data_IF_523789206702
#
_entry.id   IF_523789206702
#
_cell.length_a   1.000
_cell.length_b   1.000
_cell.length_c   1.000
_cell.angle_alpha   90.00
_cell.angle_beta   90.00
_cell.angle_gamma   90.00
#
_symmetry.space_group_name_H-M   'P 1'
#
loop_
_entity.id
_entity.type
_entity.pdbx_description
1 polymer ?
#
# COMPACT_ATOMS: atom_id res chain seq x y z
N UNK A 1 33.60 4.59 18.46
CA UNK A 1 32.51 5.33 19.23
C UNK A 1 31.47 6.09 18.35
N UNK A 2 31.98 7.39 18.60
CA UNK A 2 31.09 8.58 17.60
C UNK A 2 30.33 8.09 16.65
N UNK A 3 31.33 7.58 15.31
CA UNK A 3 30.91 6.86 14.38
C UNK A 3 29.43 5.82 14.14
N UNK A 4 29.79 4.94 14.94
CA UNK A 4 28.88 3.73 15.21
C UNK A 4 27.56 4.39 15.81
N UNK A 5 27.29 5.31 16.37
CA UNK A 5 26.03 5.96 17.12
C UNK A 5 25.44 6.95 15.96
N UNK A 6 26.02 7.49 14.70
CA UNK A 6 25.58 7.44 13.51
C UNK A 6 24.96 6.44 12.55
N UNK A 7 25.89 5.52 12.36
CA UNK A 7 25.05 4.31 11.94
C UNK A 7 23.82 3.91 12.43
N UNK A 8 24.39 3.37 13.74
CA UNK A 8 22.92 2.82 14.35
C UNK A 8 21.73 3.85 14.56
N UNK A 9 21.40 5.62 14.02
CA UNK A 9 20.82 6.08 14.06
C UNK A 9 20.52 5.85 12.96
N UNK A 10 20.98 5.75 11.31
CA UNK A 10 20.74 5.90 10.51
C UNK A 10 19.97 4.34 10.22
N UNK A 11 20.30 3.32 10.92
CA UNK A 11 19.41 2.33 11.06
C UNK A 11 18.57 2.09 11.22
N UNK A 12 18.03 2.72 12.43
CA UNK A 12 17.17 2.73 13.41
C UNK A 12 16.33 3.72 12.91
N UNK A 13 16.56 4.25 11.66
CA UNK A 13 15.66 5.45 10.64
C UNK A 13 15.17 4.32 9.59
N UNK A 14 15.96 3.71 9.02
CA UNK A 14 15.73 2.87 8.02
C UNK A 14 14.93 1.53 8.24
N UNK A 15 15.21 0.99 9.79
CA UNK A 15 14.30 0.31 10.38
C UNK A 15 12.87 0.99 11.04
N UNK A 16 12.74 2.14 11.13
CA UNK A 16 11.35 2.67 11.38
C UNK A 16 10.80 3.04 9.93
N UNK A 17 11.61 3.28 8.88
CA UNK A 17 10.61 2.99 7.66
C UNK A 17 10.40 1.71 7.26
N UNK A 18 10.68 0.69 7.58
CA UNK A 18 10.60 -0.63 7.49
C UNK A 18 9.89 -1.21 8.36
N UNK A 19 8.97 -1.05 9.46
CA UNK A 19 8.42 -0.68 10.15
C UNK A 19 7.01 -0.22 10.26
N UNK A 20 7.07 0.87 9.65
CA UNK A 20 5.97 1.89 9.14
C UNK A 20 5.46 0.49 7.80
N UNK A 21 6.22 0.71 7.01
CA UNK A 21 6.42 -0.30 5.28
C UNK A 21 5.25 -1.31 5.92
N UNK A 22 5.12 -2.47 7.19
CA UNK A 22 4.23 -3.00 7.71
C UNK A 22 2.90 -3.20 7.56
N UNK A 23 2.38 -1.58 7.77
CA UNK A 23 1.33 -0.60 7.70
C UNK A 23 1.51 0.73 6.67
N UNK A 24 2.19 0.96 5.84
CA UNK A 24 2.76 1.86 5.26
C UNK A 24 4.26 2.48 5.42
N UNK A 25 4.78 2.12 3.90
CA UNK A 25 5.86 3.26 3.28
C UNK A 25 7.61 3.03 3.54
N UNK A 26 8.01 2.63 2.29
CA UNK A 26 9.45 3.32 1.40
C UNK A 26 10.79 2.34 1.64
N UNK A 27 11.66 2.51 0.49
CA UNK A 27 12.88 1.86 -0.29
C UNK A 27 13.79 0.85 0.66
N UNK A 28 14.83 0.56 0.12
CA UNK A 28 14.66 -0.37 -1.02
C UNK A 28 16.29 -0.79 -1.66
N UNK A 29 17.06 -1.33 -2.58
CA UNK A 29 17.16 -2.61 -4.02
C UNK A 29 18.27 -2.33 -4.61
N UNK A 30 18.91 -2.95 -6.03
CA UNK A 30 18.73 -4.60 -6.23
C UNK A 30 18.90 -5.62 -5.56
N UNK A 31 20.24 -6.61 -6.13
CA UNK A 31 20.11 -6.96 -7.18
C UNK A 31 19.97 -8.83 -7.50
N UNK A 32 20.67 -9.47 -8.70
CA UNK A 32 21.52 -9.70 -9.92
C UNK A 32 20.82 -10.44 -10.56
N UNK A 33 21.18 -10.78 -12.32
CA UNK A 33 20.86 -11.38 -12.98
C UNK A 33 20.92 -13.29 -12.61
N UNK A 34 20.11 -13.78 -13.48
CA UNK A 34 19.50 -13.80 -14.74
C UNK A 34 18.24 -12.63 -15.78
N UNK A 35 18.77 -12.90 -16.79
CA UNK A 35 17.86 -11.89 -18.24
C UNK A 35 16.53 -12.07 -17.04
N UNK A 36 16.04 -10.65 -16.16
CA UNK A 36 15.34 -9.97 -15.95
C UNK A 36 13.70 -10.37 -16.28
N UNK A 37 13.42 -10.39 -17.07
CA UNK A 37 11.69 -10.44 -17.59
C UNK A 37 10.96 -11.90 -17.70
N UNK A 38 11.58 -12.77 -17.82
CA UNK A 38 11.56 -14.30 -17.75
C UNK A 38 11.72 -14.74 -15.97
N UNK A 39 12.38 -14.12 -15.42
CA UNK A 39 12.70 -14.51 -13.75
C UNK A 39 11.51 -13.82 -12.83
N UNK A 40 10.87 -12.61 -13.36
CA UNK A 40 10.33 -11.84 -12.79
C UNK A 40 8.77 -12.95 -13.46
N UNK A 41 8.49 -13.25 -14.40
CA UNK A 41 7.15 -13.81 -14.86
C UNK A 41 7.41 -15.05 -14.03
N UNK A 42 8.29 -15.96 -13.75
CA UNK A 42 8.04 -17.27 -12.95
C UNK A 42 7.95 -16.50 -11.40
N UNK A 43 8.47 -15.62 -10.90
CA UNK A 43 8.52 -15.27 -9.97
C UNK A 43 7.34 -15.01 -9.28
N UNK A 44 6.22 -14.31 -10.17
CA UNK A 44 5.21 -13.75 -10.44
C UNK A 44 3.91 -14.76 -10.39
N UNK A 45 4.27 -16.00 -11.28
CA UNK A 45 3.39 -17.05 -11.43
C UNK A 45 3.66 -17.78 -10.17
N UNK A 46 4.61 -18.77 -9.62
CA UNK A 46 5.01 -19.08 -8.61
C UNK A 46 4.15 -18.25 -7.25
N UNK A 47 4.47 -16.92 -7.27
CA UNK A 47 3.59 -16.30 -5.99
C UNK A 47 1.73 -16.10 -6.05
N UNK A 48 1.71 -16.02 -7.61
CA UNK A 48 0.00 -16.31 -7.67
C UNK A 48 -0.55 -17.67 -7.60
N UNK A 49 0.49 -18.89 -7.30
CA UNK A 49 -0.15 -20.25 -6.96
C UNK A 49 0.24 -20.46 -5.51
N UNK A 50 0.85 -19.37 -4.87
CA UNK A 50 1.44 -19.43 -3.60
C UNK A 50 0.00 -18.38 -2.54
N UNK A 51 -0.51 -17.45 -3.29
CA UNK A 51 -1.71 -17.03 -2.75
C UNK A 51 -3.41 -17.75 -2.84
N UNK A 52 -3.20 -18.88 -3.70
CA UNK A 52 -3.91 -19.45 -4.09
C UNK A 52 -5.06 -19.11 -5.37
N UNK A 53 -4.38 -18.38 -6.33
CA UNK A 53 -4.63 -17.79 -7.45
C UNK A 53 -5.40 -16.36 -7.18
N UNK A 54 -5.34 -16.30 -8.35
CA UNK A 54 -6.06 -14.61 -8.31
C UNK A 54 -7.67 -14.25 -9.82
N UNK A 55 -8.68 -13.71 -9.07
CA UNK A 55 -9.65 -13.70 -9.50
C UNK A 55 -10.08 -12.02 -9.69
N UNK A 56 -10.23 -11.21 -10.78
CA UNK A 56 -10.95 -9.91 -10.68
C UNK A 56 -12.37 -10.60 -10.40
N UNK A 57 -13.27 -9.71 -9.88
CA UNK A 57 -14.67 -10.06 -9.63
C UNK A 57 -15.10 -8.73 -10.07
N UNK A 58 -14.40 -7.47 -9.67
CA UNK A 58 -15.17 -5.93 -9.71
C UNK A 58 -15.36 -5.36 -10.86
N UNK A 59 -16.97 -5.42 -11.27
CA UNK A 59 -17.67 -4.59 -12.98
C UNK A 59 -17.46 -3.66 -13.14
N UNK A 60 -17.67 -3.18 -12.02
CA UNK A 60 -18.14 -1.30 -11.83
C UNK A 60 -18.79 -0.85 -10.68
N UNK A 61 -19.01 0.54 -10.38
CA UNK A 61 -19.41 0.88 -9.22
C UNK A 61 -20.53 1.55 -9.69
N UNK A 62 -21.97 2.04 -8.84
CA UNK A 62 -22.30 3.35 -9.70
C UNK A 62 -22.06 4.31 -8.08
N UNK A 63 -22.57 5.79 -8.73
CA UNK A 63 -22.09 6.51 -7.68
C UNK A 63 -23.18 6.44 -6.45
N UNK A 64 -22.95 7.45 -5.23
CA UNK A 64 -24.02 7.22 -4.07
C UNK A 64 -24.50 7.91 -3.69
N UNK A 65 -24.24 9.44 -4.41
CA UNK A 65 -25.15 10.31 -4.71
C UNK A 65 -25.66 10.56 -5.92
N UNK A 66 -26.70 11.46 -5.66
CA UNK A 66 -28.23 11.55 -6.51
C UNK A 66 -28.01 13.02 -7.53
N UNK A 67 -27.81 12.88 -8.53
CA UNK A 67 -27.11 14.10 -9.38
C UNK A 67 -28.66 14.63 -9.74
N UNK A 68 -28.52 16.01 -9.91
CA UNK A 68 -29.82 16.72 -10.60
C UNK A 68 -29.45 16.74 -12.42
N UNK A 69 -28.79 16.49 -12.81
CA UNK A 69 -28.71 15.91 -14.03
C UNK A 69 -27.34 15.46 -14.50
N UNK A 70 -27.81 14.89 -15.53
CA UNK A 70 -26.49 14.05 -16.41
C UNK A 70 -25.16 15.04 -16.47
N UNK A 71 -24.86 15.93 -16.94
CA UNK A 71 -23.90 16.72 -17.09
C UNK A 71 -23.08 17.16 -15.31
N UNK A 72 -23.94 17.32 -14.48
CA UNK A 72 -23.38 17.37 -13.26
C UNK A 72 -22.75 16.06 -12.76
N UNK A 73 -23.39 14.71 -12.77
CA UNK A 73 -22.95 13.62 -12.56
C UNK A 73 -21.58 13.36 -13.37
N UNK A 74 -21.55 13.64 -14.51
CA UNK A 74 -20.51 13.36 -15.13
C UNK A 74 -18.98 14.23 -15.09
N UNK A 75 -19.46 16.06 -14.41
CA UNK A 75 -18.68 16.84 -13.61
C UNK A 75 -17.42 15.86 -12.72
N UNK A 76 -18.70 15.46 -11.57
CA UNK A 76 -18.10 15.03 -10.24
C UNK A 76 -17.78 13.79 -10.28
N UNK A 77 -17.99 12.50 -11.35
CA UNK A 77 -17.05 11.74 -11.89
C UNK A 77 -15.76 12.53 -11.81
N UNK A 78 -15.16 13.44 -12.14
CA UNK A 78 -13.95 13.44 -12.44
C UNK A 78 -13.16 13.92 -11.36
N UNK A 79 -13.75 14.64 -10.26
CA UNK A 79 -13.88 15.08 -9.06
C UNK A 79 -13.67 13.59 -7.89
N UNK A 80 -14.17 13.04 -8.01
CA UNK A 80 -14.41 11.67 -6.75
C UNK A 80 -14.25 10.34 -7.75
N UNK A 81 -14.05 10.10 -9.00
CA UNK A 81 -13.38 9.15 -9.31
C UNK A 81 -12.10 9.23 -10.13
N UNK A 82 -11.52 10.24 -10.79
CA UNK A 82 -10.36 10.17 -11.83
C UNK A 82 -8.96 11.08 -10.96
N UNK A 83 -9.23 11.95 -10.16
CA UNK A 83 -8.33 12.98 -9.84
C UNK A 83 -7.64 12.81 -8.62
N UNK A 84 -8.24 11.96 -7.77
CA UNK A 84 -7.61 11.49 -6.51
C UNK A 84 -7.58 13.11 -5.64
N UNK A 85 -6.40 13.51 -5.05
CA UNK A 85 -5.69 14.44 -3.85
C UNK A 85 -5.59 15.52 -4.49
N UNK A 86 -5.84 15.76 -6.42
CA UNK A 86 -5.73 17.07 -6.64
C UNK A 86 -7.17 17.50 -7.58
N UNK A 87 -6.92 18.87 -7.18
CA UNK A 87 -7.91 19.81 -7.66
C UNK A 87 -8.07 19.61 -9.43
N UNK A 88 -9.34 19.46 -10.11
CA UNK A 88 -8.94 19.76 -11.73
C UNK A 88 -10.42 20.55 -11.64
N UNK A 89 -9.86 21.59 -13.01
CA UNK A 89 -10.93 22.29 -13.83
C UNK A 89 -11.69 21.54 -15.02
N UNK A 90 -13.37 21.14 -14.86
CA UNK A 90 -13.55 20.65 -16.41
C UNK A 90 -13.82 21.97 -16.78
N UNK A 91 -13.30 21.96 -18.46
CA UNK A 91 -13.52 22.57 -19.37
C UNK A 91 -14.47 22.56 -20.73
N UNK A 92 -15.00 21.18 -20.64
CA UNK A 92 -16.11 20.72 -21.50
C UNK A 92 -16.83 19.52 -21.48
N UNK A 93 -18.08 19.07 -21.07
CA UNK A 93 -18.90 18.18 -21.02
C UNK A 93 -19.86 17.78 -21.90
N UNK A 94 -19.21 16.84 -22.83
CA UNK A 94 -20.06 16.48 -23.87
C UNK A 94 -20.41 14.65 -24.04
N UNK A 95 -22.01 15.19 -24.25
CA UNK A 95 -22.59 13.80 -24.27
C UNK A 95 -22.36 13.49 -25.86
N UNK A 96 -21.75 12.17 -25.97
CA UNK A 96 -21.33 11.68 -27.34
C UNK A 96 -22.60 10.14 -27.66
N UNK A 97 -23.23 9.24 -26.95
CA UNK A 97 -24.15 8.57 -27.43
C UNK A 97 -25.08 8.70 -26.09
N UNK A 98 -26.58 7.83 -26.52
CA UNK A 98 -27.51 7.01 -25.63
C UNK A 98 -27.05 5.46 -25.86
N UNK A 99 -26.99 4.54 -24.98
CA UNK A 99 -26.26 3.37 -24.79
C UNK A 99 -27.85 2.96 -25.33
N UNK A 100 -27.19 1.41 -26.13
CA UNK A 100 -28.76 0.75 -26.55
C UNK A 100 -28.65 -0.49 -25.27
N UNK A 101 -29.59 -1.21 -25.17
CA UNK A 101 -29.72 -2.23 -24.07
C UNK A 101 -28.88 -3.41 -24.59
N UNK A 102 -28.19 -3.75 -25.20
CA UNK A 102 -27.08 -4.35 -25.33
C UNK A 102 -25.81 -3.75 -24.76
N UNK A 103 -25.70 -2.73 -24.85
CA UNK A 103 -24.17 -1.94 -24.23
C UNK A 103 -24.66 -1.83 -22.75
N UNK A 104 -25.74 -1.17 -22.65
CA UNK A 104 -26.33 -1.41 -20.95
C UNK A 104 -25.97 -2.77 -20.57
N UNK A 105 -26.75 -3.61 -20.71
CA UNK A 105 -26.35 -5.29 -19.98
C UNK A 105 -25.03 -5.66 -20.45
N UNK A 106 -23.80 -5.06 -21.51
CA UNK A 106 -22.43 -5.07 -21.35
C UNK A 106 -21.58 -4.83 -19.85
N UNK A 107 -22.38 -3.34 -19.32
CA UNK A 107 -21.86 -2.82 -18.63
C UNK A 107 -21.59 -3.95 -17.36
N UNK A 108 -22.51 -4.56 -16.79
CA UNK A 108 -23.48 -5.42 -15.91
C UNK A 108 -23.63 -4.49 -14.79
N UNK A 109 -24.09 -3.57 -14.81
CA UNK A 109 -24.62 -2.61 -13.70
C UNK A 109 -25.32 -3.28 -12.59
N UNK A 110 -24.71 -3.28 -11.32
CA UNK A 110 -25.69 -4.08 -10.05
C UNK A 110 -26.38 -2.45 -9.55
N UNK A 111 -27.51 -2.88 -9.32
CA UNK A 111 -28.10 -1.38 -8.80
C UNK A 111 -30.19 -2.45 -8.38
N UNK A 112 -30.53 -1.62 -7.40
CA UNK A 112 -31.95 -2.07 -7.11
C UNK A 112 -32.79 -1.26 -7.76
N UNK A 113 -32.50 -0.25 -8.46
CA UNK A 113 -33.39 1.23 -9.20
C UNK A 113 -33.34 0.50 -10.31
N UNK A 114 -34.45 1.17 -10.68
CA UNK A 114 -34.49 0.96 -12.47
C UNK A 114 -34.15 1.76 -13.52
N UNK A 115 -32.74 1.33 -14.27
CA UNK A 115 -32.53 1.96 -15.37
C UNK A 115 -33.57 2.59 -16.48
N UNK A 116 -34.03 3.80 -16.45
CA UNK A 116 -34.48 4.32 -17.75
C UNK A 116 -33.75 4.74 -18.76
N UNK A 117 -32.17 4.64 -18.50
CA UNK A 117 -31.27 4.75 -19.70
C UNK A 117 -29.79 4.39 -19.34
N UNK A 118 -29.00 4.83 -20.09
CA UNK A 118 -27.14 5.29 -19.80
C UNK A 118 -27.19 5.54 -20.50
N UNK A 119 -26.21 6.87 -20.56
CA UNK A 119 -25.85 8.13 -21.82
C UNK A 119 -24.36 8.16 -21.64
N UNK A 120 -23.28 8.00 -23.07
CA UNK A 120 -22.44 8.22 -22.77
C UNK A 120 -21.99 9.80 -22.98
N UNK A 121 -20.86 10.07 -22.18
CA UNK A 121 -20.06 11.16 -22.10
C UNK A 121 -18.70 11.12 -22.37
N UNK A 122 -18.27 12.37 -23.08
CA UNK A 122 -16.43 12.69 -22.98
C UNK A 122 -16.56 13.89 -22.44
N UNK A 123 -15.85 13.91 -20.89
CA UNK A 123 -15.40 14.74 -20.37
C UNK A 123 -13.82 15.71 -20.50
N UNK A 124 -13.76 16.73 -20.51
CA UNK A 124 -12.58 17.15 -20.94
C UNK A 124 -12.13 18.29 -19.97
N UNK A 125 -10.83 17.70 -19.18
CA UNK A 125 -10.43 18.56 -18.11
C UNK A 125 -9.14 19.07 -17.96
N UNK A 126 -9.00 19.56 -16.75
CA UNK A 126 -7.15 19.94 -16.47
C UNK A 126 -7.47 19.72 -15.27
N UNK A 127 -6.45 19.25 -14.55
CA UNK A 127 -5.32 19.31 -13.49
C UNK A 127 -4.76 20.30 -12.82
N UNK A 128 -5.14 20.88 -11.74
CA UNK A 128 -4.33 22.31 -11.17
C UNK A 128 -3.18 21.93 -10.74
N UNK A 129 -1.88 21.90 -11.54
CA UNK A 129 -0.43 21.72 -11.46
C UNK A 129 -0.34 22.71 -9.94
N UNK A 130 0.20 22.08 -8.86
CA UNK A 130 0.96 22.84 -7.94
C UNK A 130 2.26 23.99 -7.97
N UNK A 131 2.08 24.31 -9.20
CA UNK A 131 3.47 24.99 -9.90
C UNK A 131 2.85 26.50 -10.06
N UNK A 132 3.64 27.51 -9.74
CA UNK A 132 3.54 28.99 -10.28
C UNK A 132 3.57 29.20 -11.87
N UNK A 133 2.43 29.54 -12.01
CA UNK A 133 1.78 30.44 -13.79
C UNK A 133 2.87 30.40 -14.57
N UNK A 134 4.05 30.54 -14.69
CA UNK A 134 5.00 30.82 -15.89
C UNK A 134 4.91 29.73 -16.76
N UNK A 135 4.88 28.28 -16.58
CA UNK A 135 4.83 27.19 -17.85
C UNK A 135 3.66 26.44 -17.88
N UNK A 136 2.62 26.98 -17.64
CA UNK A 136 1.48 26.09 -17.95
C UNK A 136 0.97 25.70 -19.87
N UNK A 137 1.90 24.68 -19.73
CA UNK A 137 1.14 24.46 -21.06
C UNK A 137 -0.06 23.48 -21.16
N UNK A 138 -1.27 23.60 -21.94
CA UNK A 138 -2.67 23.13 -21.51
C UNK A 138 -2.48 21.78 -21.44
N UNK A 139 -1.97 21.04 -20.63
CA UNK A 139 -2.27 19.57 -20.48
C UNK A 139 -3.67 18.79 -20.38
N UNK A 140 -4.76 19.56 -20.96
CA UNK A 140 -5.93 19.22 -20.80
C UNK A 140 -6.20 17.43 -21.29
N UNK A 141 -6.63 16.95 -20.64
CA UNK A 141 -6.72 15.90 -20.32
C UNK A 141 -8.46 15.03 -20.93
N UNK A 142 -8.99 13.91 -20.93
CA UNK A 142 -10.04 13.78 -22.00
C UNK A 142 -9.96 11.88 -21.18
N UNK A 143 -11.45 11.73 -20.84
CA UNK A 143 -11.99 10.71 -20.00
C UNK A 143 -13.63 10.60 -20.46
N UNK A 144 -13.90 8.75 -20.71
CA UNK A 144 -15.15 8.57 -21.19
C UNK A 144 -16.15 8.31 -19.83
N UNK A 145 -17.46 8.71 -19.81
CA UNK A 145 -18.32 8.84 -18.72
C UNK A 145 -19.38 8.30 -19.08
N UNK A 146 -19.95 7.47 -17.89
CA UNK A 146 -20.99 6.53 -18.60
C UNK A 146 -22.30 7.38 -17.04
N UNK A 147 -23.50 7.31 -17.70
CA UNK A 147 -24.19 8.44 -16.89
C UNK A 147 -25.52 7.68 -16.60
N UNK A 148 -26.07 7.42 -15.48
CA UNK A 148 -27.26 6.26 -15.57
C UNK A 148 -28.18 7.37 -15.10
N UNK A 149 -29.48 6.64 -15.62
CA UNK A 149 -30.68 7.45 -15.76
C UNK A 149 -31.90 7.09 -14.77
N UNK A 150 -32.45 7.37 -14.06
CA UNK A 150 -33.53 6.79 -13.03
C UNK A 150 -34.66 7.90 -13.03
N UNK A 151 -35.27 7.38 -12.43
CA UNK A 151 -36.95 8.36 -12.48
C UNK A 151 -36.48 10.00 -12.06
N UNK A 152 -36.45 10.40 -11.01
CA UNK A 152 -36.18 11.82 -10.35
C UNK A 152 -34.58 11.89 -10.04
N UNK A 153 -33.91 10.75 -10.68
CA UNK A 153 -32.16 11.60 -10.37
C UNK A 153 -31.26 11.24 -11.84
N UNK A 154 -30.27 11.30 -11.35
CA UNK A 154 -29.03 10.62 -12.46
C UNK A 154 -27.62 10.32 -11.27
N UNK A 155 -27.33 8.81 -11.48
CA UNK A 155 -25.81 8.40 -11.16
C UNK A 155 -24.75 8.78 -11.82
N UNK A 156 -23.19 8.83 -11.98
CA UNK A 156 -22.58 7.86 -12.55
C UNK A 156 -22.08 6.40 -12.42
N UNK A 157 -21.48 5.42 -13.50
CA UNK A 157 -21.08 4.46 -13.13
C UNK A 157 -19.57 4.57 -13.81
N UNK A 158 -18.40 3.93 -12.56
CA UNK A 158 -17.17 4.01 -12.64
C UNK A 158 -16.95 2.66 -13.36
N UNK A 159 -16.98 1.68 -14.33
CA UNK A 159 -16.64 0.79 -15.17
C UNK A 159 -15.33 0.37 -14.41
N UNK A 160 -15.45 -1.11 -13.99
CA UNK A 160 -13.73 -1.64 -13.94
C UNK A 160 -12.76 -1.17 -15.54
N UNK A 161 -11.67 -0.67 -14.28
CA UNK A 161 -10.54 -0.18 -15.41
C UNK A 161 -9.74 -1.27 -16.08
N UNK A 162 -9.53 -1.00 -17.59
CA UNK A 162 -8.67 -1.30 -18.25
C UNK A 162 -7.26 -1.98 -17.80
N UNK A 163 -6.79 -3.33 -18.34
CA UNK A 163 -5.00 -3.60 -17.95
C UNK A 163 -4.38 -2.50 -18.60
N UNK A 164 -3.81 -1.82 -17.64
CA UNK A 164 -2.87 -0.62 -18.37
C UNK A 164 -3.06 1.01 -18.19
N UNK A 165 -4.43 1.10 -17.45
CA UNK A 165 -4.90 2.43 -17.65
C UNK A 165 -4.85 2.59 -15.66
N UNK A 166 -4.85 4.09 -15.19
CA UNK A 166 -5.00 4.28 -14.14
C UNK A 166 -6.51 3.98 -13.63
N UNK A 167 -6.25 3.59 -11.92
CA UNK A 167 -7.38 2.41 -11.23
C UNK A 167 -8.33 3.83 -10.97
N UNK A 168 -10.10 3.98 -11.05
CA UNK A 168 -10.51 4.64 -10.39
C UNK A 168 -10.84 4.29 -8.81
N UNK A 169 -10.96 5.58 -8.19
CA UNK A 169 -11.42 5.50 -6.93
C UNK A 169 -12.20 4.11 -6.13
N UNK A 170 -13.22 4.10 -6.55
CA UNK A 170 -14.01 3.38 -6.66
C UNK A 170 -13.49 1.76 -6.62
N UNK A 171 -12.96 1.24 -7.73
CA UNK A 171 -12.02 0.27 -8.23
C UNK A 171 -11.01 0.13 -6.70
N UNK A 172 -10.50 1.18 -6.09
CA UNK A 172 -9.51 1.23 -5.31
C UNK A 172 -10.20 1.24 -3.78
N UNK A 173 -11.45 1.43 -3.51
CA UNK A 173 -12.13 1.26 -2.80
C UNK A 173 -12.50 -0.26 -2.26
N UNK A 174 -13.36 -0.55 -3.35
CA UNK A 174 -13.90 -1.57 -3.23
C UNK A 174 -13.00 -3.17 -3.17
N UNK A 175 -11.57 -2.62 -3.20
CA UNK A 175 -10.58 -3.76 -2.89
C UNK A 175 -10.02 -3.75 -1.38
N UNK A 176 -10.10 -2.44 -0.76
CA UNK A 176 -10.10 -2.33 0.46
C UNK A 176 -11.31 -1.50 1.50
N UNK A 177 -12.16 -2.40 0.77
CA UNK A 177 -13.15 -2.47 2.03
C UNK A 177 -13.18 -3.44 3.27
N UNK A 178 -13.04 -2.88 4.08
CA UNK A 178 -12.41 -2.65 5.69
C UNK A 178 -13.07 -4.42 6.42
N UNK A 179 -14.65 -3.90 5.74
CA UNK A 179 -15.41 -5.38 6.51
C UNK A 179 -15.17 -6.76 5.43
N UNK A 180 -14.19 -7.03 4.58
CA UNK A 180 -13.83 -7.76 3.90
C UNK A 180 -12.68 -8.05 4.48
N UNK A 181 -11.69 -7.55 5.52
CA UNK A 181 -10.94 -7.98 6.30
C UNK A 181 -11.14 -8.09 7.76
N UNK A 182 -12.18 -8.28 7.88
CA UNK A 182 -12.99 -9.08 9.12
C UNK A 182 -12.86 -10.19 9.69
N UNK A 183 -12.03 -10.95 10.32
CA UNK A 183 -11.30 -12.38 10.96
C UNK A 183 -10.89 -12.93 9.45
N UNK A 184 -9.58 -12.06 9.54
CA UNK A 184 -8.57 -12.66 8.54
C UNK A 184 -6.98 -12.75 9.20
N UNK A 185 -6.26 -13.30 8.22
CA UNK A 185 -4.76 -13.65 8.51
C UNK A 185 -4.06 -13.27 7.80
N UNK A 186 -3.45 -12.19 8.11
CA UNK A 186 -2.48 -11.09 7.45
C UNK A 186 -0.81 -12.19 7.76
N UNK A 187 -0.43 -12.30 6.46
CA UNK A 187 1.21 -12.51 6.69
C UNK A 187 2.32 -12.15 5.61
N UNK A 188 3.58 -11.81 6.32
CA UNK A 188 4.32 -10.88 5.68
C UNK A 188 5.72 -11.92 5.91
N UNK A 189 6.39 -11.37 4.62
CA UNK A 189 7.72 -11.88 4.85
C UNK A 189 8.61 -10.55 4.43
N UNK A 190 9.42 -9.78 4.65
CA UNK A 190 10.30 -9.20 4.13
C UNK A 190 11.91 -9.57 4.67
N UNK A 191 12.25 -9.54 3.38
CA UNK A 191 14.25 -9.37 2.89
C UNK A 191 14.58 -8.26 2.82
N UNK A 192 15.71 -7.73 3.81
CA UNK A 192 16.64 -6.31 3.65
C UNK A 192 17.72 -6.91 3.10
N UNK A 193 18.69 -6.92 2.32
CA UNK A 193 20.18 -6.89 2.20
C UNK A 193 20.47 -5.37 2.77
N UNK A 194 21.76 -4.71 3.02
CA UNK A 194 22.41 -3.79 2.74
C UNK A 194 24.07 -3.85 2.94
N UNK A 195 24.91 -3.65 1.74
CA UNK A 195 25.98 -3.33 1.63
C UNK A 195 26.47 -2.17 1.67
N UNK A 196 27.01 -2.10 2.52
CA UNK A 196 27.85 -0.58 2.47
C UNK A 196 29.67 -0.57 2.53
N UNK A 197 30.26 0.69 1.69
CA UNK A 197 31.54 0.47 1.73
C UNK A 197 32.01 1.76 2.92
N UNK A 198 32.71 1.36 3.81
CA UNK A 198 32.76 2.38 4.70
C UNK A 198 34.45 3.49 4.45
N UNK A 199 33.84 4.75 5.03
CA UNK A 199 34.92 5.99 4.56
C UNK A 199 36.19 5.98 5.38
N UNK A 200 36.18 4.80 6.85
CA UNK A 200 37.22 4.58 7.07
C UNK A 200 37.93 3.02 6.78
N UNK A 201 39.07 2.79 5.53
CA UNK A 201 40.09 1.48 5.47
C UNK A 201 39.21 1.30 4.16
N UNK A 202 38.20 1.68 3.89
CA UNK A 202 37.54 0.82 2.24
C UNK A 202 36.97 -0.48 2.48
N UNK A 203 36.74 -1.04 3.86
CA UNK A 203 36.26 -2.42 4.06
C UNK A 203 34.40 -2.16 3.89
N UNK A 204 34.73 -3.33 3.12
CA UNK A 204 33.04 -3.90 2.77
C UNK A 204 32.46 -4.59 4.18
N UNK A 205 31.21 -4.15 4.38
CA UNK A 205 30.18 -4.63 5.31
C UNK A 205 28.98 -4.45 4.51
N UNK A 206 28.49 -6.20 4.73
CA UNK A 206 27.49 -6.64 4.31
C UNK A 206 26.30 -6.89 5.17
N UNK A 207 25.63 -6.45 5.14
CA UNK A 207 24.22 -7.05 6.29
C UNK A 207 23.01 -7.07 5.38
N UNK A 208 22.67 -8.45 6.16
CA UNK A 208 21.21 -9.43 5.83
C UNK A 208 20.63 -9.24 6.90
N UNK A 209 19.02 -8.42 6.69
CA UNK A 209 18.13 -8.59 7.46
C UNK A 209 16.59 -8.95 7.08
N UNK A 210 16.41 -10.21 7.40
CA UNK A 210 15.14 -11.33 6.70
C UNK A 210 14.15 -11.34 8.16
N UNK A 211 12.84 -10.52 8.31
CA UNK A 211 12.21 -10.53 8.93
C UNK A 211 10.58 -10.88 8.12
N UNK A 212 10.18 -11.96 9.37
CA UNK A 212 9.01 -12.23 9.25
C UNK A 212 7.97 -11.91 10.05
N UNK A 213 6.78 -11.64 9.67
CA UNK A 213 5.69 -11.69 10.10
C UNK A 213 4.08 -12.22 10.07
N UNK A 214 3.80 -12.85 11.60
CA UNK A 214 1.94 -13.65 11.29
C UNK A 214 1.26 -12.41 12.13
N UNK A 215 0.30 -12.48 11.60
CA UNK A 215 -0.88 -11.27 12.17
C UNK A 215 -2.25 -11.71 11.64
N UNK A 216 -2.87 -12.82 13.05
CA UNK A 216 -4.18 -13.07 12.79
C UNK A 216 -5.15 -12.08 13.48
N UNK A 217 -6.17 -11.39 12.88
CA UNK A 217 -6.80 -10.54 13.18
C UNK A 217 -8.35 -10.82 13.44
N UNK A 218 -9.50 -10.94 14.47
CA UNK A 218 -10.45 -11.64 14.50
C UNK A 218 -11.23 -10.18 15.84
N UNK A 219 -12.15 -10.03 14.44
CA UNK A 219 -12.82 -9.28 14.91
C UNK A 219 -14.20 -9.42 15.35
N UNK A 220 -15.09 -9.55 16.55
CA UNK A 220 -15.74 -9.98 16.66
C UNK A 220 -16.62 -9.44 18.43
N UNK A 221 -18.13 -8.83 18.16
CA UNK A 221 -18.69 -8.21 19.70
C UNK A 221 -17.81 -6.79 19.71
N UNK A 222 -17.82 -5.83 18.53
CA UNK A 222 -17.39 -4.77 18.94
C UNK A 222 -16.00 -4.80 19.50
N UNK A 223 -14.85 -5.75 19.18
CA UNK A 223 -13.79 -6.11 20.14
C UNK A 223 -12.73 -6.72 18.72
N UNK A 224 -11.39 -6.03 18.60
CA UNK A 224 -10.61 -6.68 18.01
C UNK A 224 -9.70 -7.48 18.82
N UNK A 225 -9.75 -9.05 18.31
CA UNK A 225 -8.66 -9.71 18.90
C UNK A 225 -7.04 -9.95 17.69
N UNK A 226 -6.12 -10.01 18.52
CA UNK A 226 -4.49 -9.78 17.60
C UNK A 226 -3.84 -10.86 18.13
N UNK A 227 -3.21 -11.73 17.86
CA UNK A 227 -1.98 -12.91 17.63
C UNK A 227 -1.34 -11.90 16.51
N UNK A 228 0.20 -11.20 17.01
CA UNK A 228 1.09 -11.20 15.89
C UNK A 228 2.42 -11.95 16.50
N UNK A 229 2.97 -12.82 15.13
CA UNK A 229 4.58 -13.53 15.42
C UNK A 229 5.13 -12.52 14.97
N UNK A 230 6.31 -12.49 15.39
CA UNK A 230 7.78 -11.94 14.50
C UNK A 230 8.63 -12.81 14.67
N UNK A 231 9.52 -13.12 13.56
CA UNK A 231 11.07 -13.49 13.85
C UNK A 231 12.14 -12.63 12.99
N UNK A 232 12.57 -12.17 13.71
CA UNK A 232 14.20 -11.55 12.68
C UNK A 232 15.12 -11.71 12.77
N UNK A 233 16.00 -12.41 12.20
CA UNK A 233 17.15 -12.62 11.41
C UNK A 233 18.25 -11.58 11.05
N UNK A 234 19.46 -11.29 11.51
CA UNK A 234 20.36 -10.51 11.37
C UNK A 234 21.75 -11.20 11.29
N UNK A 235 22.08 -10.21 9.83
CA UNK A 235 23.60 -11.29 9.71
C UNK A 235 24.80 -10.40 9.40
N UNK A 236 25.66 -10.30 9.60
CA UNK A 236 26.16 -9.31 9.09
C UNK A 236 27.77 -10.21 9.00
N UNK A 237 28.25 -9.55 7.82
CA UNK A 237 29.14 -10.38 6.95
C UNK A 237 30.63 -8.91 6.54
N UNK A 238 31.85 -9.00 7.30
CA UNK A 238 33.06 -8.34 6.95
C UNK A 238 34.15 -9.06 5.81
N UNK A 239 33.94 -9.35 4.87
CA UNK A 239 34.97 -10.05 4.03
C UNK A 239 36.49 -10.65 4.32
N UNK A 240 36.65 -9.45 4.73
CA UNK A 240 38.05 -9.67 5.19
C UNK A 240 38.51 -9.36 6.72
N UNK A 241 37.76 -9.79 7.47
CA UNK A 241 38.07 -9.74 8.97
C UNK A 241 38.10 -10.59 9.24
N UNK A 242 38.66 -11.03 10.90
CA UNK A 242 38.85 -12.49 11.93
C UNK A 242 37.27 -13.10 11.33
N UNK A 243 36.80 -14.07 11.37
CA UNK A 243 35.34 -14.62 11.23
C UNK A 243 34.74 -14.47 12.88
N UNK A 244 34.99 -14.02 13.76
CA UNK A 244 34.90 -13.60 14.99
C UNK A 244 34.27 -12.00 15.09
N UNK A 245 34.44 -11.32 14.18
CA UNK A 245 33.81 -9.79 13.98
C UNK A 245 32.42 -9.98 12.20
N UNK A 246 32.23 -11.89 12.25
CA UNK A 246 30.67 -11.78 11.77
C UNK A 246 29.52 -12.32 12.57
N UNK A 247 28.80 -11.75 13.12
CA UNK A 247 27.08 -11.58 13.59
C UNK A 247 25.87 -12.03 12.96
N UNK A 248 25.46 -13.28 13.98
CA UNK A 248 24.28 -13.83 13.51
C UNK A 248 23.57 -13.79 14.40
N UNK A 249 22.32 -13.23 14.45
CA UNK A 249 21.73 -12.96 15.66
C UNK A 249 20.13 -13.42 15.06
N UNK A 250 19.19 -14.06 15.81
CA UNK A 250 17.75 -14.39 15.40
C UNK A 250 16.73 -14.21 17.01
N UNK A 251 15.76 -13.42 16.69
CA UNK A 251 15.01 -12.63 17.79
C UNK A 251 13.85 -13.12 17.25
N UNK A 252 12.76 -13.56 18.18
CA UNK A 252 11.49 -13.90 17.45
C UNK A 252 10.45 -13.59 19.08
N UNK A 253 9.05 -13.04 18.70
CA UNK A 253 8.48 -12.38 19.62
C UNK A 253 6.97 -12.57 18.87
N UNK A 254 6.17 -12.91 20.01
CA UNK A 254 4.64 -13.22 19.66
C UNK A 254 4.25 -12.04 20.78
N UNK A 255 3.29 -10.72 19.99
CA UNK A 255 2.21 -10.03 20.66
C UNK A 255 0.67 -10.40 20.77
N UNK A 256 -0.11 -10.49 21.85
CA UNK A 256 -1.21 -10.63 22.00
C UNK A 256 -1.70 -9.37 22.11
N UNK A 257 -2.87 -8.86 21.46
CA UNK A 257 -3.40 -7.29 21.46
C UNK A 257 -4.66 -8.35 21.65
N UNK A 258 -5.66 -7.36 22.78
CA UNK A 258 -7.10 -7.08 22.72
C UNK A 258 -7.49 -5.55 22.74
N UNK A 259 -8.64 -5.27 21.64
CA UNK A 259 -8.69 -3.55 22.03
C UNK A 259 -10.29 -3.54 21.82
N UNK A 260 -10.34 -2.74 22.76
CA UNK A 260 -12.06 -2.63 22.65
C UNK A 260 -12.75 -0.77 23.27
N UNK A 261 -13.79 -0.61 23.38
CA UNK A 261 -13.79 0.78 23.54
C UNK A 261 -14.77 0.53 25.23
N UNK A 262 -14.10 1.43 26.00
CA UNK A 262 -14.62 1.93 26.87
C UNK A 262 -15.04 3.12 27.16
N UNK A 263 -16.41 3.49 27.02
CA UNK A 263 -16.85 4.90 27.24
C UNK A 263 -16.75 5.40 26.02
N UNK A 264 -16.19 6.65 25.93
CA UNK A 264 -15.62 7.37 24.95
C UNK A 264 -14.09 6.97 24.59
N UNK A 265 -13.39 6.12 25.30
CA UNK A 265 -12.44 5.77 25.10
C UNK A 265 -11.82 4.45 24.15
N UNK A 266 -10.88 4.37 23.64
CA UNK A 266 -10.59 2.96 22.54
C UNK A 266 -9.42 2.88 23.54
N UNK A 267 -9.33 1.35 23.72
CA UNK A 267 -8.54 0.08 25.28
C UNK A 267 -7.75 -0.50 24.48
N UNK A 268 -6.52 -0.77 24.24
CA UNK A 268 -5.81 -1.65 24.26
C UNK A 268 -5.00 -2.66 25.67
N UNK A 269 -5.62 -3.70 25.54
CA UNK A 269 -4.61 -4.67 26.14
C UNK A 269 -3.60 -5.32 25.59
N UNK A 270 -2.30 -5.20 26.15
CA UNK A 270 -1.32 -5.97 25.72
C UNK A 270 -0.54 -6.71 26.57
N UNK A 271 0.05 -8.12 25.74
CA UNK A 271 1.07 -8.78 26.65
C UNK A 271 2.30 -9.35 25.18
N UNK A 272 3.30 -9.24 25.60
CA UNK A 272 4.54 -9.87 25.21
C UNK A 272 5.50 -10.85 25.63
N UNK A 273 5.71 -11.81 24.51
CA UNK A 273 6.56 -12.93 24.87
C UNK A 273 7.35 -13.16 23.57
N UNK A 274 9.11 -12.94 24.01
CA UNK A 274 9.90 -12.92 23.55
C UNK A 274 10.94 -14.17 23.45
N UNK A 275 11.42 -15.02 22.51
CA UNK A 275 12.16 -16.21 22.59
C UNK A 275 11.53 -17.50 23.68
N UNK A 276 10.29 -17.25 23.58
CA UNK A 276 9.36 -18.42 24.94
C UNK A 276 9.30 -17.48 26.10
N UNK A 277 10.16 -16.60 26.34
CA UNK A 277 9.81 -15.98 27.65
C UNK A 277 8.94 -15.02 28.14
N UNK A 278 7.40 -14.73 29.00
CA UNK A 278 6.43 -13.46 29.04
C UNK A 278 7.49 -12.46 29.35
N UNK A 279 7.92 -11.18 28.71
CA UNK A 279 8.34 -9.93 28.94
C UNK A 279 7.68 -9.18 29.37
N UNK A 280 6.64 -8.88 29.26
CA UNK A 280 5.45 -8.10 29.28
C UNK A 280 4.08 -9.08 29.43
N UNK A 281 3.49 -8.81 30.58
CA UNK A 281 1.92 -9.92 31.10
C UNK A 281 1.26 -8.49 30.67
N UNK A 282 0.06 -9.09 30.52
CA UNK A 282 -0.99 -8.25 30.17
C UNK A 282 -1.37 -6.98 30.89
N UNK A 283 -1.08 -5.94 30.00
CA UNK A 283 -0.98 -4.22 30.32
C UNK A 283 -1.81 -3.95 29.63
N UNK A 284 -3.05 -2.91 30.05
CA UNK A 284 -4.07 -1.52 29.24
C UNK A 284 -3.12 -0.89 29.21
N UNK A 285 -3.58 0.07 28.78
CA UNK A 285 -3.00 1.07 27.67
C UNK A 285 -4.08 2.17 26.79
N UNK A 286 -4.11 2.93 27.02
CA UNK A 286 -5.25 4.17 26.05
C UNK A 286 -4.61 4.32 24.39
N UNK A 287 -5.02 3.83 23.46
CA UNK A 287 -4.95 4.38 22.44
C UNK A 287 -5.62 5.79 22.38
N UNK A 288 -4.59 6.76 22.70
CA UNK A 288 -4.49 8.47 22.01
C UNK A 288 -3.84 8.42 20.73
N UNK A 289 -4.85 8.39 19.95
CA UNK A 289 -4.60 9.01 18.03
C UNK A 289 -5.20 9.79 17.74
N UNK A 290 -4.88 10.49 17.39
CA UNK A 290 -5.83 11.32 16.06
C UNK A 290 -6.55 10.71 15.09
N UNK A 291 -7.49 10.88 14.70
CA UNK A 291 -8.29 10.15 13.57
C UNK A 291 -9.50 9.30 13.98
N UNK A 292 -9.26 8.41 15.57
CA UNK A 292 -9.93 7.51 15.17
C UNK A 292 -11.01 7.51 16.73
N UNK A 293 -12.24 7.37 16.18
CA UNK A 293 -13.13 7.38 16.87
C UNK A 293 -13.97 6.38 17.60
N UNK A 294 -13.73 5.01 16.84
CA UNK A 294 -14.36 3.70 16.94
C UNK A 294 -13.71 2.76 17.02
N UNK A 295 -13.84 1.42 17.51
CA UNK A 295 -13.05 -0.07 16.62
C UNK A 295 -13.04 -0.08 15.83
N UNK A 296 -14.62 0.01 14.97
CA UNK A 296 -14.11 -0.37 13.64
C UNK A 296 -13.40 0.64 13.23
N UNK A 297 -13.35 1.93 13.53
CA UNK A 297 -11.73 2.55 12.65
C UNK A 297 -10.28 2.53 12.49
N UNK A 298 -10.29 0.96 13.69
CA UNK A 298 -9.01 0.71 13.75
C UNK A 298 -8.57 -1.04 13.02
N UNK A 299 -9.92 -1.09 11.81
CA UNK A 299 -9.78 -2.37 11.35
C UNK A 299 -8.66 -1.96 9.83
N UNK A 300 -8.31 -3.24 9.05
CA UNK A 300 -7.63 -3.04 8.22
C UNK A 300 -7.74 -2.12 7.16
N UNK A 301 -7.52 -1.27 6.11
CA UNK A 301 -7.40 -0.66 5.48
C UNK A 301 -8.78 0.45 5.30
N UNK A 302 -9.17 1.23 6.67
CA UNK A 302 -9.71 2.15 6.92
C UNK A 302 -9.27 3.32 6.60
N UNK A 303 -9.67 4.06 5.81
CA UNK A 303 -8.72 5.65 5.30
C UNK A 303 -7.55 4.70 4.51
N UNK A 304 -7.85 5.05 3.16
CA UNK A 304 -6.88 4.20 2.40
C UNK A 304 -6.28 5.43 2.16
N UNK A 305 -4.80 5.46 2.41
CA UNK A 305 -3.42 6.54 3.43
C UNK A 305 -2.75 6.66 1.60
N UNK A 306 -3.57 6.08 0.50
CA UNK A 306 -2.63 6.66 -0.69
C UNK A 306 -4.07 6.93 -1.57
N UNK A 307 -3.52 8.46 -2.28
CA UNK A 307 -3.91 8.40 -3.58
C UNK A 307 -3.72 7.37 -4.29
N UNK A 308 -4.98 7.22 -5.12
CA UNK A 308 -4.94 6.26 -5.97
C UNK A 308 -4.75 6.17 -7.29
N UNK A 309 -4.70 7.38 -7.99
CA UNK A 309 -3.84 8.05 -9.26
C UNK A 309 -2.47 7.58 -9.37
N UNK A 310 -1.49 7.08 -8.24
CA UNK A 310 -0.47 6.68 -8.97
C UNK A 310 -0.62 4.97 -9.29
N UNK A 311 -1.95 4.63 -9.46
CA UNK A 311 -2.04 2.85 -9.29
C UNK A 311 -2.99 2.41 -10.80
N UNK A 312 -1.88 1.48 -11.54
CA UNK A 312 -1.95 0.77 -12.90
C UNK A 312 -2.93 -0.20 -13.25
N UNK A 313 -3.87 -0.34 -13.52
CA UNK A 313 -4.77 -2.04 -13.25
C UNK A 313 -3.88 -2.86 -13.98
N UNK A 314 -3.94 -3.97 -13.85
CA UNK A 314 -3.12 -5.22 -13.87
C UNK A 314 -4.33 -6.11 -14.10
N UNK A 315 -4.01 -7.08 -15.15
CA UNK A 315 -4.87 -8.43 -15.05
C UNK A 315 -4.99 -9.49 -13.54
N UNK A 316 -4.51 -8.77 -13.01
CA UNK A 316 -4.23 -10.11 -11.33
C UNK A 316 -4.93 -8.99 -10.09
N UNK A 317 -5.02 -7.73 -10.40
CA UNK A 317 -4.93 -6.28 -9.34
C UNK A 317 -5.10 -4.80 -10.06
N UNK A 318 -3.84 -4.53 -9.30
CA UNK A 318 -3.47 -3.76 -9.59
C UNK A 318 -1.59 -2.79 -9.23
N UNK A 319 -0.80 -2.25 -10.39
CA UNK A 319 0.44 -2.01 -9.30
C UNK A 319 1.04 -0.42 -9.29
N UNK A 320 1.78 -0.40 -8.83
CA UNK A 320 2.42 1.01 -8.61
C UNK A 320 3.98 0.92 -9.23
N UNK A 321 4.37 1.42 -10.30
CA UNK A 321 5.40 1.22 -11.32
C UNK A 321 6.13 2.24 -11.85
N UNK A 322 7.62 2.07 -12.38
CA UNK A 322 8.08 3.01 -13.44
C UNK A 322 7.68 4.71 -13.00
N UNK A 323 7.24 5.44 -13.61
CA UNK A 323 6.73 6.93 -13.93
C UNK A 323 5.86 6.99 -12.87
N UNK A 324 4.93 6.38 -12.54
CA UNK A 324 4.18 6.51 -11.32
C UNK A 324 4.92 6.37 -10.25
N UNK A 325 5.78 5.40 -9.77
CA UNK A 325 6.27 5.16 -8.88
C UNK A 325 7.53 6.29 -8.59
N UNK A 326 7.88 6.43 -9.81
CA UNK A 326 8.93 7.81 -9.50
C UNK A 326 8.29 9.49 -9.24
N UNK A 327 6.70 9.36 -9.74
CA UNK A 327 5.78 10.50 -9.57
C UNK A 327 5.70 10.57 -8.00
N UNK A 328 5.08 9.57 -7.43
CA UNK A 328 4.48 9.23 -5.51
C UNK A 328 5.98 9.49 -4.57
N UNK A 329 7.35 9.07 -5.08
CA UNK A 329 8.35 8.56 -4.41
C UNK A 329 9.21 10.54 -4.38
N UNK A 330 8.64 11.11 -5.82
CA UNK A 330 9.08 12.55 -5.77
C UNK A 330 8.39 13.46 -4.68
N UNK A 331 6.67 13.20 -5.08
CA UNK A 331 5.92 14.49 -4.36
C UNK A 331 5.99 13.99 -3.04
N UNK A 332 6.18 12.93 -2.23
CA UNK A 332 6.60 12.10 -1.23
C UNK A 332 7.84 12.83 -0.34
N UNK A 333 9.21 12.70 -1.73
CA UNK A 333 10.56 13.58 -0.63
C UNK A 333 10.73 14.59 -0.98
N UNK A 334 9.92 15.74 -1.89
CA UNK A 334 9.46 17.02 -1.67
C UNK A 334 9.33 17.86 -0.95
N UNK A 335 8.37 16.93 0.51
CA UNK A 335 7.58 17.27 1.58
C UNK A 335 9.23 17.53 2.34
N UNK A 336 9.98 16.47 2.08
CA UNK A 336 11.31 16.06 2.91
C UNK A 336 12.50 17.27 2.48
N UNK A 337 11.78 18.13 2.17
CA UNK A 337 12.66 19.19 1.13
C UNK A 337 14.18 19.30 2.11
N UNK A 338 14.87 18.95 3.67
CA UNK A 338 15.55 18.99 4.50
C UNK A 338 17.09 17.74 3.75
N UNK A 339 16.06 16.61 3.05
CA UNK A 339 17.11 15.52 2.57
C UNK A 339 17.16 15.88 0.83
N UNK A 340 16.79 16.65 0.39
CA UNK A 340 16.99 16.54 -1.20
C UNK A 340 18.02 16.59 -1.84
N UNK A 341 19.22 16.79 -1.40
CA UNK A 341 20.50 17.38 -2.17
C UNK A 341 21.40 16.36 -1.70
N UNK A 342 20.56 15.38 -0.79
CA UNK A 342 21.02 13.61 -0.66
C UNK A 342 20.20 12.81 -0.96
N UNK A 343 18.97 12.92 -1.75
CA UNK A 343 18.27 12.17 -2.40
C UNK A 343 18.33 12.21 -3.83
N UNK A 344 18.75 13.26 -4.38
CA UNK A 344 18.99 13.27 -5.92
C UNK A 344 20.06 12.72 -6.63
N UNK A 345 20.95 12.59 -5.76
CA UNK A 345 22.01 11.74 -6.07
C UNK A 345 21.92 9.66 -5.79
N UNK A 346 20.85 9.12 -5.15
CA UNK A 346 19.92 7.80 -5.18
C UNK A 346 19.14 7.64 -6.31
N UNK A 347 19.94 6.21 -6.65
CA UNK A 347 19.08 5.75 -7.49
C UNK A 347 18.11 4.79 -6.93
N UNK A 348 17.12 5.19 -6.91
CA UNK A 348 15.54 5.04 -6.15
C UNK A 348 14.58 4.73 -7.42
N UNK A 349 14.20 2.99 -7.02
CA UNK A 349 13.24 2.36 -8.03
C UNK A 349 12.32 1.98 -7.21
N UNK A 350 10.47 1.78 -7.90
CA UNK A 350 9.52 0.56 -6.80
C UNK A 350 8.45 0.04 -7.78
N UNK A 351 8.30 -0.81 -7.30
CA UNK A 351 7.04 -1.97 -7.36
C UNK A 351 6.85 -2.66 -6.37
N UNK A 352 5.10 -1.84 -6.45
CA UNK A 352 4.35 -2.53 -5.46
C UNK A 352 2.88 -3.67 -6.23
N UNK A 353 3.35 -4.81 -6.40
CA UNK A 353 1.91 -5.04 -7.38
C UNK A 353 0.65 -5.76 -6.10
N UNK A 354 -0.36 -5.48 -6.28
CA UNK A 354 -1.55 -5.95 -5.39
C UNK A 354 -2.14 -7.35 -6.08
N UNK A 355 -2.96 -7.88 -5.69
CA UNK A 355 -3.44 -9.30 -5.74
C UNK A 355 -4.60 -9.87 -5.50
N UNK A 356 -5.16 -9.26 -6.34
CA UNK A 356 -6.93 -9.38 -5.69
C UNK A 356 -7.56 -10.91 -6.58
N UNK A 357 -8.67 -11.23 -5.26
CA UNK A 357 -9.04 -12.37 -5.41
C UNK A 357 -10.58 -12.09 -5.15
N UNK A 358 -11.47 -12.26 -6.04
CA UNK A 358 -13.02 -12.09 -5.55
C UNK A 358 -13.35 -10.79 -4.51
N UNK A 359 -12.32 -9.74 -5.10
CA UNK A 359 -12.08 -8.30 -4.60
C UNK A 359 -11.73 -8.15 -4.09
N UNK A 360 -11.12 -9.07 -2.76
CA UNK A 360 -10.54 -8.79 -2.04
C UNK A 360 -8.81 -8.94 -1.99
N UNK A 361 -7.85 -8.32 -1.13
CA UNK A 361 -6.78 -8.13 -1.06
C UNK A 361 -5.98 -9.82 -1.16
N UNK A 362 -5.92 -10.75 -2.14
CA UNK A 362 -5.36 -11.95 -1.54
C UNK A 362 -3.78 -11.58 -0.87
N UNK A 363 -2.69 -11.10 -1.79
CA UNK A 363 -1.58 -10.72 -1.87
C UNK A 363 -0.96 -9.27 -2.29
N UNK A 364 -0.12 -8.73 -1.58
CA UNK A 364 0.89 -7.76 -1.91
C UNK A 364 2.56 -8.44 -2.10
N UNK A 365 3.14 -8.06 -3.09
CA UNK A 365 4.86 -7.75 -3.64
C UNK A 365 5.52 -6.60 -3.97
N UNK A 366 5.98 -6.08 -2.70
CA UNK A 366 6.97 -4.86 -2.98
C UNK A 366 8.19 -5.42 -2.96
N UNK A 367 8.88 -4.86 -4.21
CA UNK A 367 10.57 -4.77 -4.63
C UNK A 367 10.61 -3.08 -4.86
N UNK A 368 11.71 -2.91 -4.76
CA UNK A 368 12.17 -1.98 -4.23
C UNK A 368 13.67 -1.01 -4.21
N UNK A 369 13.90 -0.06 -4.85
CA UNK A 369 15.51 0.21 -5.23
C UNK A 369 16.21 1.20 -4.41
N UNK A 370 16.87 1.28 -3.89
CA UNK A 370 17.86 2.37 -3.70
C UNK A 370 19.65 1.83 -3.99
N UNK A 371 20.53 2.69 -4.65
CA UNK A 371 21.68 2.66 -4.58
C UNK A 371 22.47 3.71 -4.67
N UNK A 372 23.69 3.91 -3.84
CA UNK A 372 24.42 5.64 -3.72
C UNK A 372 25.93 5.38 -4.06
N UNK A 373 26.23 6.17 -4.38
CA UNK A 373 27.75 6.08 -4.47
C UNK A 373 28.59 7.44 -4.59
N UNK A 374 28.92 8.35 -3.55
CA UNK A 374 29.58 9.37 -3.03
C UNK A 374 30.99 9.75 -2.91
N UNK A 375 32.04 10.35 -3.27
CA UNK A 375 33.40 10.81 -3.06
C UNK A 375 33.47 11.30 -2.02
N UNK A 376 33.63 11.18 -0.59
CA UNK A 376 33.73 11.67 0.04
C UNK A 376 35.09 11.86 1.06
N UNK A 377 35.61 13.28 0.78
CA UNK A 377 36.75 13.62 1.44
C UNK A 377 38.15 12.61 0.36
N UNK A 378 37.48 11.92 -0.76
CA UNK A 378 38.71 11.32 -1.70
C UNK A 378 38.62 9.35 -1.21
N UNK A 379 36.96 9.44 -0.73
CA UNK A 379 37.18 7.85 0.02
C UNK A 379 35.59 7.59 -0.80
N UNK A 380 35.57 6.48 -1.42
CA UNK A 380 34.32 5.81 -2.09
C UNK A 380 33.54 5.69 -0.63
N UNK A 381 32.50 6.01 -0.63
CA UNK A 381 31.08 5.82 0.16
C UNK A 381 29.68 4.99 -0.30
N UNK A 382 30.16 3.60 -1.35
CA UNK A 382 28.92 2.80 -1.63
C UNK A 382 27.78 2.88 -0.51
N UNK A 383 26.71 2.69 -0.89
CA UNK A 383 25.43 2.17 -0.17
C UNK A 383 24.63 1.48 -1.27
N UNK A 384 24.11 0.14 -1.54
CA UNK A 384 23.20 -0.99 -2.03
C UNK A 384 22.63 -1.31 -0.61
N UNK A 385 21.35 -0.57 -0.55
CA UNK A 385 20.23 -1.33 0.31
C UNK A 385 19.74 -2.22 -1.03
N UNK A 386 18.69 -3.35 -0.24
CA UNK A 386 17.39 -4.57 -1.02
C UNK A 386 16.65 -4.46 -0.13
N UNK A 387 15.50 -4.81 -0.46
CA UNK A 387 14.05 -4.83 0.36
C UNK A 387 12.99 -5.58 -0.31
N UNK A 388 12.91 -6.81 -0.33
CA UNK A 388 11.15 -7.39 -0.71
C UNK A 388 10.44 -7.97 0.15
N UNK A 389 9.40 -7.28 -0.19
CA UNK A 389 8.27 -7.53 0.85
C UNK A 389 7.24 -8.83 0.31
N UNK A 390 6.84 -9.80 0.74
CA UNK A 390 5.64 -10.60 0.13
C UNK A 390 4.78 -10.72 1.67
N UNK A 391 3.72 -9.46 0.98
CA UNK A 391 2.45 -10.02 2.14
C UNK A 391 1.60 -10.99 1.45
N UNK A 392 0.53 -11.56 2.29
CA UNK A 392 -0.81 -12.70 2.11
C UNK A 392 -1.76 -12.16 2.86
N UNK A 393 -2.84 -12.96 2.83
CA UNK A 393 -4.42 -12.78 3.15
C UNK A 393 -5.29 -13.31 3.24
N UNK A 394 -5.30 -14.12 4.03
CA UNK A 394 -6.02 -15.44 4.22
C UNK A 394 -7.19 -15.56 5.26
N UNK A 395 -7.67 -16.82 4.77
CA UNK A 395 -8.43 -17.47 6.34
C UNK A 395 -10.00 -16.32 6.17
N UNK A 396 -10.02 -15.39 5.37
CA UNK A 396 -11.20 -15.09 5.26
C UNK A 396 -12.54 -15.42 6.46
N UNK A 397 -12.91 -14.81 6.85
CA UNK A 397 -14.13 -14.80 7.73
C UNK A 397 -13.68 -15.94 9.09
N UNK A 398 -12.84 -16.86 8.95
CA UNK A 398 -12.44 -18.04 9.78
C UNK A 398 -11.16 -17.73 10.54
N UNK A 399 -10.44 -16.89 10.35
CA UNK A 399 -9.79 -16.42 11.72
C UNK A 399 -10.06 -16.67 13.14
N UNK A 400 -9.48 -17.76 13.83
CA UNK A 400 -9.85 -17.79 15.32
C UNK A 400 -8.42 -17.56 15.93
N UNK A 401 -8.53 -16.14 17.15
CA UNK A 401 -7.68 -16.05 18.09
C UNK A 401 -8.70 -16.64 19.14
N UNK A 402 -8.14 -16.78 19.99
CA UNK A 402 -8.72 -17.65 21.64
C UNK A 402 -8.89 -15.61 22.32
N UNK A 403 -9.89 -15.56 23.16
CA UNK A 403 -10.56 -14.58 24.01
C UNK A 403 -8.92 -14.92 25.24
N UNK A 404 -8.27 -13.97 25.42
CA UNK A 404 -7.54 -14.24 26.57
C UNK A 404 -8.44 -14.11 28.34
N UNK A 405 -8.75 -15.45 28.68
CA UNK A 405 -9.20 -15.56 30.10
C UNK A 405 -8.49 -14.68 31.28
N UNK A 406 -7.66 -14.13 30.95
CA UNK A 406 -6.75 -13.36 32.28
C UNK A 406 -7.89 -11.98 31.98
N UNK A 407 -8.49 -11.75 30.76
CA UNK A 407 -8.92 -10.43 30.49
C UNK A 407 -10.69 -10.42 30.98
N UNK A 408 -10.98 -10.50 32.41
CA UNK A 408 -12.48 -10.72 32.65
C UNK A 408 -12.68 -8.92 32.22
N UNK A 409 -14.21 -9.50 32.05
CA UNK A 409 -15.09 -8.19 31.95
C UNK A 409 -15.86 -7.35 32.88
#
# INVERSE_FOLDING_TARGET
MRKANVFKKALSGVLALSTALSVGFIAGCGDDEPTADKKEEQTQAAFIEEIGGVSETYNGSVSNENYASAPAAAEAYIETEVVGNKNATVVNTAKKADLNQTQIAQLNIETTETILGVEEYEVEYVEDAVVPMATQQNNTKKVKVYIIKFENHWEYYAPCPVTGETITKSYYDSVFESDAYKNCTYSNATTMNMTTVGAAQGMTVTMTVGMSLTQLIKYQDGKIYMEQTSVTTMKMEMPNAPAELNENETESSTIYAYITQEDDQLVCYAKVIQDGETIKNWTRGDIYTIGFSSVDDLLPFVDGYLDYTYFTKTNFGFELSGEQAERYLSETLDELAAYQDVIKDMDIKTLVKYYVQNGALTGLRQDLTIAYDQVFQGVNTKLDLSLTTKGTVKDYGSTVVEKPAEIAE
#
